data_IF_205244630606
#
_entry.id   IF_205244630606
#
_cell.length_a   1.000
_cell.length_b   1.000
_cell.length_c   1.000
_cell.angle_alpha   90.00
_cell.angle_beta   90.00
_cell.angle_gamma   90.00
#
_symmetry.space_group_name_H-M   'P 1'
#
loop_
_entity.id
_entity.type
_entity.pdbx_description
1 polymer ?
#
# COMPACT_ATOMS: atom_id res chain seq x y z
N UNK A 1 -21.98 15.53 4.46
CA UNK A 1 -20.73 16.44 5.19
C UNK A 1 -21.30 16.66 6.72
N UNK A 2 -20.85 15.97 7.39
CA UNK A 2 -21.68 16.11 8.83
C UNK A 2 -20.36 16.82 9.91
N UNK A 3 -19.01 16.42 9.99
CA UNK A 3 -18.12 17.39 10.87
C UNK A 3 -17.42 17.32 9.87
N UNK A 4 -15.77 18.33 10.16
CA UNK A 4 -14.76 18.32 9.56
C UNK A 4 -13.73 17.18 9.74
N UNK A 5 -13.96 16.57 10.89
CA UNK A 5 -13.35 15.32 10.97
C UNK A 5 -13.79 13.92 9.93
N UNK A 6 -15.45 14.35 9.65
CA UNK A 6 -15.55 13.41 8.71
C UNK A 6 -15.66 13.07 7.29
N UNK A 7 -15.02 14.48 6.79
CA UNK A 7 -14.17 15.29 5.37
C UNK A 7 -12.80 14.57 5.25
N UNK A 8 -12.23 14.44 6.67
CA UNK A 8 -10.98 14.52 6.15
C UNK A 8 -10.39 13.09 6.48
N UNK A 9 -11.62 12.07 7.20
CA UNK A 9 -11.72 10.44 7.45
C UNK A 9 -12.16 10.14 5.82
N UNK A 10 -13.21 10.38 5.25
CA UNK A 10 -13.56 10.05 3.98
C UNK A 10 -12.28 10.58 2.68
N UNK A 11 -11.94 11.49 3.10
CA UNK A 11 -10.29 11.76 1.26
C UNK A 11 -9.64 10.48 1.83
N UNK A 12 -9.06 10.05 2.98
CA UNK A 12 -7.61 9.23 3.31
C UNK A 12 -8.51 7.41 3.61
N UNK A 13 -9.99 7.31 2.87
CA UNK A 13 -10.64 6.01 3.08
C UNK A 13 -9.47 5.51 1.77
N UNK A 14 -9.66 3.67 1.88
CA UNK A 14 -9.15 2.87 0.56
C UNK A 14 -10.30 2.10 0.91
N UNK A 15 -10.41 1.57 -0.47
CA UNK A 15 -11.26 -0.10 -0.78
C UNK A 15 -10.82 -1.15 -1.25
N UNK A 16 -10.55 -1.91 -0.43
CA UNK A 16 -9.97 -3.25 -0.99
C UNK A 16 -11.07 -3.62 -2.25
N UNK A 17 -11.07 -4.20 -3.59
CA UNK A 17 -12.22 -4.74 -4.81
C UNK A 17 -12.36 -5.94 -4.24
N UNK A 18 -12.96 -6.82 -3.19
CA UNK A 18 -13.11 -7.83 -2.54
C UNK A 18 -14.66 -7.54 -2.50
N UNK A 19 -15.35 -9.19 -3.08
CA UNK A 19 -16.87 -9.09 -2.76
C UNK A 19 -17.44 -9.03 -1.45
N UNK A 20 -18.37 -8.26 -0.61
CA UNK A 20 -18.72 -8.36 0.68
C UNK A 20 -19.37 -9.22 0.92
N UNK A 21 -20.38 -9.99 0.35
CA UNK A 21 -21.14 -11.58 0.37
C UNK A 21 -20.21 -12.86 0.60
N UNK A 22 -18.47 -12.62 0.66
CA UNK A 22 -17.95 -13.87 1.14
C UNK A 22 -17.36 -13.51 2.31
N UNK A 23 -17.37 -14.39 3.30
CA UNK A 23 -16.56 -14.56 4.16
C UNK A 23 -15.06 -15.01 4.90
N UNK A 24 -14.66 -14.72 3.60
CA UNK A 24 -12.91 -14.30 4.00
C UNK A 24 -12.17 -13.71 4.73
N UNK A 25 -11.56 -14.55 5.62
CA UNK A 25 -11.71 -13.25 7.17
C UNK A 25 -9.91 -12.93 6.39
N UNK A 26 -9.23 -13.88 6.03
CA UNK A 26 -7.74 -13.40 5.94
C UNK A 26 -7.70 -12.04 5.48
N UNK A 27 -8.33 -11.46 4.01
CA UNK A 27 -8.24 -10.19 3.42
C UNK A 27 -8.80 -8.95 5.02
N UNK A 28 -9.78 -9.26 5.68
CA UNK A 28 -10.63 -8.81 6.65
C UNK A 28 -9.73 -8.66 7.88
N UNK A 29 -8.61 -9.54 8.29
CA UNK A 29 -7.30 -9.25 9.22
C UNK A 29 -6.88 -8.29 9.55
N UNK A 30 -5.92 -7.75 10.23
CA UNK A 30 -5.29 -6.79 10.40
C UNK A 30 -4.02 -7.63 10.94
N UNK A 31 -2.81 -7.12 9.10
CA UNK A 31 -1.55 -8.07 8.95
C UNK A 31 -0.81 -6.68 9.55
N UNK A 32 0.32 -7.28 10.10
CA UNK A 32 1.88 -6.26 10.45
C UNK A 32 2.12 -5.54 9.78
N UNK A 33 1.94 -5.91 8.57
CA UNK A 33 2.58 -4.50 7.33
C UNK A 33 1.47 -3.33 7.24
N UNK A 34 0.72 -3.38 7.96
CA UNK A 34 -0.14 -2.36 7.76
C UNK A 34 0.37 -1.22 9.34
N UNK A 35 1.48 -1.52 9.86
CA UNK A 35 1.73 -0.95 10.89
C UNK A 35 2.92 0.23 10.23
N UNK A 36 1.99 1.82 10.95
CA UNK A 36 2.20 2.58 10.08
C UNK A 36 1.40 3.11 9.21
N UNK A 37 1.30 2.51 8.11
CA UNK A 37 0.52 2.83 7.06
C UNK A 37 -1.06 2.91 7.09
N UNK A 38 -1.96 2.15 7.75
CA UNK A 38 -2.79 1.92 8.15
C UNK A 38 -3.32 2.11 9.23
N UNK A 39 -4.75 2.91 10.05
CA UNK A 39 -5.08 2.87 11.14
C UNK A 39 -5.85 1.71 11.84
N UNK A 40 -5.51 1.26 13.07
CA UNK A 40 -5.71 -0.14 13.28
C UNK A 40 -7.33 -0.58 13.66
N UNK A 41 -7.33 0.99 14.24
CA UNK A 41 -9.16 0.78 14.70
C UNK A 41 -10.22 1.12 13.82
N UNK A 42 -9.74 2.28 12.61
CA UNK A 42 -10.75 2.63 11.99
C UNK A 42 -11.12 2.09 10.41
N UNK A 43 -12.18 1.26 10.82
CA UNK A 43 -13.03 0.17 9.67
C UNK A 43 -14.76 0.48 10.14
N UNK A 44 -15.07 0.32 9.22
CA UNK A 44 -16.79 0.19 9.07
C UNK A 44 -17.11 -1.23 9.83
N UNK A 45 -17.72 -1.20 10.95
CA UNK A 45 -18.81 -2.69 11.16
C UNK A 45 -19.44 -3.39 9.94
N UNK A 46 -19.90 -4.15 10.13
CA UNK A 46 -20.46 -5.38 9.39
C UNK A 46 -19.71 -5.91 8.09
N UNK A 47 -20.56 -6.21 6.99
CA UNK A 47 -19.96 -6.73 5.60
C UNK A 47 -18.80 -6.11 5.13
N UNK A 48 -18.21 -4.70 5.44
CA UNK A 48 -16.71 -4.01 5.01
C UNK A 48 -16.22 -3.78 6.08
N UNK A 49 -15.88 -4.61 7.27
CA UNK A 49 -14.93 -4.48 8.25
C UNK A 49 -13.90 -5.29 7.84
N UNK A 50 -12.69 -4.44 7.73
CA UNK A 50 -11.41 -5.48 6.99
C UNK A 50 -11.27 -4.58 5.63
N UNK A 51 -11.98 -4.57 5.05
CA UNK A 51 -12.26 -4.09 3.98
C UNK A 51 -12.08 -2.93 3.26
N UNK A 52 -12.69 -1.86 3.97
CA UNK A 52 -12.64 -0.57 3.79
C UNK A 52 -11.64 -0.23 5.34
N UNK A 53 -10.44 0.83 4.75
CA UNK A 53 -9.50 1.13 5.65
C UNK A 53 -9.41 2.41 5.34
N UNK A 54 -8.94 2.88 6.68
CA UNK A 54 -8.57 4.41 6.77
C UNK A 54 -6.95 4.55 6.94
N UNK A 55 -6.25 5.62 5.87
CA UNK A 55 -4.38 5.68 5.79
C UNK A 55 -4.06 6.10 7.41
N UNK A 56 -2.90 5.65 7.74
CA UNK A 56 -2.47 6.30 9.37
C UNK A 56 -2.45 7.86 9.06
N UNK A 57 -2.23 9.29 9.90
CA UNK A 57 -1.94 10.65 9.82
C UNK A 57 -0.56 10.36 8.64
N UNK A 58 0.10 9.77 9.21
CA UNK A 58 1.86 10.59 8.40
C UNK A 58 1.80 9.57 6.90
N UNK A 59 0.85 8.72 6.70
CA UNK A 59 1.26 8.01 5.01
C UNK A 59 1.01 8.81 4.57
N UNK A 60 1.91 8.15 3.13
CA UNK A 60 1.95 8.95 2.14
C UNK A 60 1.81 7.66 0.88
N UNK A 61 1.47 8.37 0.00
CA UNK A 61 1.09 7.42 -1.40
C UNK A 61 2.34 7.81 -2.09
N UNK A 62 3.01 6.87 -2.84
CA UNK A 62 4.07 7.34 -3.59
C UNK A 62 3.57 7.54 -5.03
N UNK A 63 3.99 8.60 -5.91
CA UNK A 63 3.53 9.15 -7.06
C UNK A 63 4.11 8.73 -8.50
N UNK A 64 5.43 7.80 -8.20
CA UNK A 64 6.54 7.49 -8.95
C UNK A 64 7.62 8.66 -9.75
N UNK A 65 8.59 7.96 -9.99
CA UNK A 65 9.63 8.44 -10.46
C UNK A 65 10.44 8.01 -11.61
N UNK A 66 11.05 8.25 -12.53
CA UNK A 66 11.81 7.90 -13.50
C UNK A 66 13.14 7.12 -12.70
N UNK A 67 13.18 5.57 -13.36
CA UNK A 67 13.75 4.16 -12.97
C UNK A 67 15.21 4.39 -13.57
N UNK A 68 15.30 5.62 -14.55
CA UNK A 68 16.57 5.57 -15.88
C UNK A 68 17.86 5.90 -14.97
N UNK A 69 17.59 6.90 -14.22
CA UNK A 69 18.46 7.74 -13.60
C UNK A 69 19.32 6.49 -12.56
N UNK A 70 18.30 5.76 -11.94
CA UNK A 70 19.22 4.74 -11.14
C UNK A 70 19.70 3.54 -11.50
N UNK A 71 19.15 3.41 -12.66
CA UNK A 71 19.58 1.98 -13.37
C UNK A 71 21.43 2.63 -13.94
N UNK A 72 21.04 3.64 -14.00
CA UNK A 72 22.49 4.21 -14.99
C UNK A 72 23.46 4.69 -13.34
N UNK A 73 22.95 5.02 -12.49
CA UNK A 73 23.61 5.24 -11.13
C UNK A 73 24.23 3.10 -10.61
N UNK A 74 23.87 2.69 -10.85
CA UNK A 74 23.77 1.24 -10.63
C UNK A 74 24.88 0.46 -11.46
N UNK A 75 25.04 0.91 -12.71
CA UNK A 75 25.89 0.72 -13.85
C UNK A 75 27.31 1.36 -13.41
N UNK A 76 27.09 2.29 -13.16
CA UNK A 76 28.38 3.02 -12.85
C UNK A 76 28.80 2.95 -11.91
N UNK A 77 28.15 1.85 -10.64
CA UNK A 77 28.86 1.25 -8.98
C UNK A 77 29.11 0.02 -9.38
N UNK A 78 29.80 -0.60 -10.59
CA UNK A 78 29.76 -2.07 -11.17
C UNK A 78 28.83 -2.68 -11.11
N UNK A 79 27.71 -2.63 -11.45
CA UNK A 79 26.49 -3.47 -11.15
C UNK A 79 26.90 -4.06 -13.48
N UNK A 80 26.88 -5.68 -12.96
CA UNK A 80 26.84 -5.74 -14.31
C UNK A 80 25.52 -5.81 -14.90
N UNK A 81 25.56 -5.83 -16.24
CA UNK A 81 23.81 -5.87 -17.09
C UNK A 81 23.68 -7.27 -17.33
N UNK A 82 22.45 -7.49 -17.32
CA UNK A 82 22.15 -9.14 -16.72
C UNK A 82 22.27 -9.82 -18.05
N UNK A 83 22.27 -9.30 -19.19
CA UNK A 83 22.42 -9.75 -20.69
C UNK A 83 24.03 -9.96 -20.88
N UNK A 84 24.33 -9.34 -20.60
CA UNK A 84 26.05 -9.15 -20.80
C UNK A 84 26.67 -10.15 -19.52
N UNK A 85 25.94 -10.65 -18.48
CA UNK A 85 26.82 -11.42 -17.58
C UNK A 85 26.94 -13.09 -18.31
N UNK A 86 28.28 -13.08 -18.21
CA UNK A 86 28.67 -14.61 -18.41
C UNK A 86 28.96 -15.11 -17.05
N UNK A 87 28.20 -16.14 -16.74
CA UNK A 87 28.15 -17.14 -15.46
C UNK A 87 29.61 -17.94 -15.10
N UNK A 88 30.33 -17.01 -14.34
CA UNK A 88 31.52 -17.98 -14.16
C UNK A 88 31.42 -19.88 -13.92
N UNK A 89 31.51 -20.95 -14.90
CA UNK A 89 31.88 -21.95 -15.03
C UNK A 89 32.55 -22.74 -13.43
#
# INVERSE_FOLDING_TARGET
RYTFASTLSHLRRTNTPIGRDGKLAKPRQLHNTHWGLVCPAETPEGQACGLVKNLSLMCYVSVGSPSEPLIEFMINRGMEVVEEYEPLR
#
